data_IF_425507004277
#
_entry.id   IF_425507004277
#
_cell.length_a   1.000
_cell.length_b   1.000
_cell.length_c   1.000
_cell.angle_alpha   90.00
_cell.angle_beta   90.00
_cell.angle_gamma   90.00
#
_symmetry.space_group_name_H-M   'P 1'
#
loop_
_entity.id
_entity.type
_entity.pdbx_description
1 polymer ?
#
# COMPACT_ATOMS: atom_id res chain seq x y z
N UNK A 1 -7.70 -12.79 12.72
CA UNK A 1 -8.56 -11.59 12.31
C UNK A 1 -8.95 -11.66 10.92
N UNK A 2 -9.48 -11.36 9.71
CA UNK A 2 -9.26 -11.68 8.71
C UNK A 2 -8.94 -10.52 7.72
N UNK A 3 -8.83 -10.63 6.72
CA UNK A 3 -7.71 -9.32 5.73
C UNK A 3 -8.62 -8.31 5.63
N UNK A 4 -9.98 -8.14 6.05
CA UNK A 4 -10.44 -7.00 5.57
C UNK A 4 -10.56 -6.28 7.01
N UNK A 5 -10.36 -6.68 7.91
CA UNK A 5 -9.91 -5.80 9.34
C UNK A 5 -8.27 -5.75 9.34
N UNK A 6 -7.74 -6.48 8.88
CA UNK A 6 -5.94 -6.15 8.79
C UNK A 6 -6.05 -4.96 7.74
N UNK A 7 -6.35 -4.60 6.66
CA UNK A 7 -6.89 -3.62 5.65
C UNK A 7 -6.81 -2.83 6.35
N UNK A 8 -8.14 -2.49 7.25
CA UNK A 8 -8.89 -1.08 7.48
C UNK A 8 -8.18 -0.84 9.18
N UNK A 9 -7.42 -1.58 9.70
CA UNK A 9 -6.32 -1.29 10.70
C UNK A 9 -4.99 -0.57 9.67
N UNK A 10 -4.49 -1.06 9.05
CA UNK A 10 -3.63 -0.37 8.42
C UNK A 10 -3.99 0.77 7.64
N UNK A 11 -5.25 1.39 7.32
CA UNK A 11 -5.29 2.43 6.68
C UNK A 11 -5.52 3.36 7.26
N UNK A 12 -5.96 2.91 8.52
CA UNK A 12 -6.16 4.14 9.56
C UNK A 12 -4.96 4.29 10.29
N UNK A 13 -3.81 3.52 10.43
CA UNK A 13 -2.91 3.70 10.95
C UNK A 13 -2.15 4.38 9.75
N UNK A 14 -2.20 4.10 8.67
CA UNK A 14 -1.44 5.04 7.44
C UNK A 14 -2.06 6.71 7.30
N UNK A 15 -3.37 6.58 7.65
CA UNK A 15 -3.73 8.10 7.38
C UNK A 15 -3.34 9.12 8.76
N UNK A 16 -3.09 8.31 9.82
CA UNK A 16 -3.00 8.85 11.22
C UNK A 16 -1.35 9.09 11.14
N UNK A 17 -0.66 8.31 10.19
CA UNK A 17 1.14 9.00 9.97
C UNK A 17 1.19 9.57 8.68
N UNK A 18 0.36 9.56 7.70
CA UNK A 18 0.91 10.52 6.47
C UNK A 18 0.30 11.93 6.76
N UNK A 19 -1.26 11.38 7.49
CA UNK A 19 -2.19 12.69 6.96
C UNK A 19 -3.01 13.15 5.82
N UNK A 20 -2.11 14.73 5.73
CA UNK A 20 -2.34 15.10 4.20
C UNK A 20 -1.48 14.80 3.22
N UNK A 21 -0.43 13.98 3.63
CA UNK A 21 0.81 13.73 2.74
C UNK A 21 0.01 11.82 1.70
N UNK A 22 -1.09 11.91 2.37
CA UNK A 22 -1.53 10.50 1.60
C UNK A 22 -2.09 11.38 -0.17
N UNK A 23 -1.55 10.55 -1.07
CA UNK A 23 -2.59 11.23 -2.30
C UNK A 23 -3.33 10.01 -2.65
N UNK A 24 -2.89 8.78 -2.63
CA UNK A 24 -3.57 7.59 -2.93
C UNK A 24 -2.99 5.97 -1.95
N UNK A 25 -3.77 5.50 -1.76
CA UNK A 25 -3.93 4.42 -1.59
C UNK A 25 -4.64 3.24 -1.93
N UNK A 26 -3.51 2.01 -2.75
CA UNK A 26 -4.50 1.12 -3.93
C UNK A 26 -4.24 -0.02 -3.65
N UNK A 27 -4.83 -0.64 -3.13
CA UNK A 27 -4.85 -2.18 -3.31
C UNK A 27 -5.02 -3.21 -4.78
N UNK A 28 -3.77 -3.93 -4.32
CA UNK A 28 -3.85 -4.28 -5.67
C UNK A 28 -3.07 -6.26 -6.10
N UNK A 29 -3.22 -6.89 -6.60
CA UNK A 29 -3.08 -8.06 -6.38
C UNK A 29 -4.07 -8.80 -6.51
N UNK A 30 -3.73 -10.36 -5.91
CA UNK A 30 -4.62 -11.48 -5.56
C UNK A 30 -5.52 -11.13 -4.97
N UNK A 31 -5.59 -10.09 -3.65
CA UNK A 31 -6.34 -9.82 -2.74
C UNK A 31 -7.57 -9.09 -3.49
N UNK A 32 -7.36 -7.77 -4.32
CA UNK A 32 -7.66 -6.76 -5.13
C UNK A 32 -8.71 -7.51 -6.38
N UNK A 33 -8.05 -8.40 -6.49
CA UNK A 33 -8.86 -9.23 -7.58
C UNK A 33 -9.87 -10.65 -7.45
N UNK A 34 -10.01 -10.52 -6.01
CA UNK A 34 -10.87 -11.71 -5.27
C UNK A 34 -10.15 -13.43 -5.58
N UNK A 35 -8.94 -13.76 -5.90
CA UNK A 35 -8.49 -14.41 -6.36
C UNK A 35 -7.07 -15.19 -4.73
N UNK A 36 -7.52 -14.14 -3.92
CA UNK A 36 -6.47 -14.71 -2.90
C UNK A 36 -6.43 -16.14 -2.14
N UNK A 37 -5.60 -16.22 -1.89
CA UNK A 37 -5.61 -17.58 -0.86
C UNK A 37 -5.12 -17.83 0.11
N UNK A 38 -5.24 -18.37 1.17
CA UNK A 38 -5.69 -18.25 2.76
C UNK A 38 -4.12 -18.09 3.18
N UNK A 39 -2.65 -17.81 2.35
CA UNK A 39 -1.48 -17.59 2.74
C UNK A 39 -0.95 -16.92 1.84
N UNK A 40 -1.95 -15.79 1.33
CA UNK A 40 -1.80 -14.98 -0.17
C UNK A 40 -1.33 -13.09 0.95
N UNK A 41 -0.89 -12.53 0.81
CA UNK A 41 -0.17 -11.13 1.20
C UNK A 41 -1.19 -10.60 0.62
N UNK A 42 -1.26 -9.38 1.24
CA UNK A 42 -2.25 -8.52 0.72
C UNK A 42 -1.52 -7.07 0.27
N UNK A 43 -1.41 -7.07 -0.71
CA UNK A 43 -0.51 -5.91 -1.82
C UNK A 43 -0.63 -5.05 -1.86
N UNK A 44 -0.26 -3.70 -1.34
CA UNK A 44 -0.74 -2.38 -1.14
C UNK A 44 0.12 -1.43 -1.51
N UNK A 45 -0.40 -0.16 -2.36
CA UNK A 45 0.86 0.79 -2.83
C UNK A 45 0.29 1.79 -2.41
N UNK A 46 1.34 2.67 -1.80
CA UNK A 46 0.78 4.18 -1.18
C UNK A 46 1.32 5.47 -2.07
N UNK A 47 0.48 6.39 -2.80
CA UNK A 47 1.06 7.40 -3.19
C UNK A 47 1.48 8.49 -2.33
N UNK A 48 2.47 8.99 -2.42
CA UNK A 48 2.39 10.29 -1.83
C UNK A 48 3.38 11.18 -2.86
N UNK A 49 3.15 12.46 -2.20
CA UNK A 49 3.59 13.77 -2.75
C UNK A 49 4.32 14.07 -2.27
N UNK A 50 5.63 13.58 -1.60
CA UNK A 50 6.92 13.94 -1.35
C UNK A 50 7.86 13.29 -2.44
N UNK A 51 8.90 14.30 -2.03
CA UNK A 51 10.46 13.88 -2.75
C UNK A 51 10.52 12.15 -2.18
N UNK A 52 11.89 11.81 -2.71
CA UNK A 52 12.12 10.96 -2.19
C UNK A 52 12.88 10.61 -0.74
N UNK A 53 13.72 11.81 -0.63
CA UNK A 53 13.90 12.37 0.52
C UNK A 53 12.98 12.32 1.80
N UNK A 54 12.01 12.80 1.44
CA UNK A 54 11.08 13.27 2.41
C UNK A 54 10.37 11.84 3.15
N UNK A 55 9.98 10.98 1.80
CA UNK A 55 9.71 9.39 2.03
C UNK A 55 10.65 8.77 2.99
N UNK A 56 11.56 8.56 2.80
CA UNK A 56 12.62 8.09 3.53
C UNK A 56 12.29 8.49 5.09
N UNK A 57 11.94 9.74 5.10
CA UNK A 57 11.56 9.99 6.55
C UNK A 57 10.02 9.50 7.37
N UNK A 58 9.45 8.92 6.66
CA UNK A 58 8.35 8.22 6.97
C UNK A 58 8.06 7.29 6.74
N UNK A 59 8.79 6.60 5.79
CA UNK A 59 8.58 5.23 5.76
C UNK A 59 8.88 4.04 6.38
N UNK A 60 9.62 4.23 7.46
CA UNK A 60 9.92 3.16 8.80
C UNK A 60 9.09 3.28 9.84
N UNK A 61 7.60 4.16 9.85
CA UNK A 61 6.87 4.29 10.61
C UNK A 61 5.73 3.85 10.34
N UNK A 62 5.21 3.68 8.42
CA UNK A 62 4.80 3.07 7.79
C UNK A 62 4.90 1.24 7.99
N UNK A 63 6.18 1.22 7.68
CA UNK A 63 6.51 -0.33 7.63
C UNK A 63 6.31 -0.87 8.92
N UNK A 64 7.06 -0.12 9.85
CA UNK A 64 6.54 -0.69 11.25
C UNK A 64 5.10 -0.95 11.51
N UNK A 65 4.26 -0.36 10.85
CA UNK A 65 2.83 -0.53 11.27
C UNK A 65 2.44 -1.77 10.61
N UNK A 66 3.02 -1.91 9.34
CA UNK A 66 2.68 -3.13 8.47
C UNK A 66 2.72 -4.61 9.49
N UNK A 67 4.14 -4.61 9.76
CA UNK A 67 5.03 -5.43 10.82
C UNK A 67 4.26 -5.87 11.57
N UNK A 68 3.84 -4.52 12.55
CA UNK A 68 2.95 -5.09 13.79
C UNK A 68 1.55 -5.81 13.47
N UNK A 69 1.16 -5.35 12.57
CA UNK A 69 0.07 -6.01 11.97
C UNK A 69 0.25 -7.89 11.52
N UNK A 70 1.61 -7.45 10.53
CA UNK A 70 1.62 -9.05 10.53
C UNK A 70 1.92 -9.85 12.05
N UNK A 71 2.70 -9.60 12.75
CA UNK A 71 3.10 -10.23 14.03
C UNK A 71 1.78 -10.39 14.75
N UNK A 72 0.99 -9.60 14.86
CA UNK A 72 -1.00 -9.53 15.56
C UNK A 72 -1.75 -11.02 14.50
N UNK A 73 -1.33 -10.91 13.07
CA UNK A 73 -2.48 -12.18 12.22
C UNK A 73 -1.95 -12.66 11.80
N UNK A 74 -0.36 -12.56 11.27
CA UNK A 74 0.29 -13.87 10.47
C UNK A 74 -0.44 -13.24 9.04
N UNK A 75 -1.04 -12.33 8.79
CA UNK A 75 -0.82 -12.13 7.69
C UNK A 75 0.03 -10.78 6.87
N UNK A 76 0.64 -11.23 5.94
CA UNK A 76 1.93 -10.39 5.19
C UNK A 76 1.22 -9.33 4.53
N UNK A 77 1.48 -7.45 4.83
CA UNK A 77 1.02 -6.65 4.10
C UNK A 77 2.55 -6.34 3.46
N UNK A 78 1.97 -6.54 1.62
CA UNK A 78 3.41 -5.76 1.08
C UNK A 78 3.15 -5.07 0.72
N UNK A 79 4.32 -3.81 0.96
CA UNK A 79 3.86 -2.52 0.97
C UNK A 79 5.08 -1.41 0.37
N UNK A 80 4.45 -0.84 -0.87
CA UNK A 80 5.43 -0.19 -2.19
C UNK A 80 4.86 1.21 -1.75
N UNK A 81 6.02 2.01 -1.40
CA UNK A 81 5.71 3.34 -1.02
C UNK A 81 6.56 3.84 -2.31
N UNK A 82 5.72 4.88 -3.17
CA UNK A 82 5.81 5.51 -3.95
C UNK A 82 5.97 6.83 -4.09
N UNK A 83 6.29 7.98 -4.96
CA UNK A 83 5.82 9.31 -4.83
C UNK A 83 5.29 9.54 -6.38
N UNK A 84 3.91 10.23 -6.11
CA UNK A 84 3.08 10.40 -6.98
C UNK A 84 3.57 10.46 -8.77
N UNK A 85 4.13 11.53 -8.60
CA UNK A 85 4.43 11.91 -9.85
C UNK A 85 5.69 11.05 -10.88
N UNK A 86 6.47 10.28 -9.85
CA UNK A 86 7.04 9.51 -10.33
C UNK A 86 6.11 8.01 -11.06
N UNK A 87 4.85 7.71 -10.34
CA UNK A 87 4.39 6.92 -10.92
C UNK A 87 3.73 6.97 -11.67
N UNK A 88 3.16 8.30 -12.19
CA UNK A 88 2.59 8.65 -13.13
C UNK A 88 3.42 8.76 -14.07
N UNK A 89 4.44 8.97 -13.82
CA UNK A 89 5.58 9.04 -15.47
C UNK A 89 5.63 7.88 -15.95
N UNK A 90 6.17 6.82 -15.06
CA UNK A 90 6.38 5.62 -16.03
C UNK A 90 5.12 4.80 -15.72
N UNK A 91 3.79 5.11 -15.84
CA UNK A 91 2.34 4.55 -16.31
C UNK A 91 2.73 4.42 -17.79
N UNK A 92 1.82 3.15 -18.37
CA UNK A 92 2.19 3.47 -19.98
C UNK A 92 3.12 2.43 -20.33
N UNK A 93 4.57 2.53 -19.30
CA UNK A 93 6.45 2.36 -19.85
C UNK A 93 6.67 1.08 -19.19
N UNK A 94 5.90 0.95 -17.62
CA UNK A 94 6.87 -0.38 -17.17
C UNK A 94 5.37 -0.92 -16.79
N UNK A 95 5.50 -2.52 -16.84
CA UNK A 95 4.40 -3.41 -17.07
C UNK A 95 3.80 -3.47 -15.21
N UNK A 96 4.32 -2.97 -14.02
CA UNK A 96 4.39 -3.40 -12.93
C UNK A 96 3.08 -1.99 -12.19
N UNK A 97 3.48 -0.79 -12.80
CA UNK A 97 2.82 0.23 -12.46
C UNK A 97 1.31 0.03 -13.59
N UNK A 98 1.63 -0.06 -14.86
CA UNK A 98 0.18 -0.34 -15.73
C UNK A 98 -0.59 -1.56 -14.95
N UNK A 99 -0.20 -2.82 -14.50
CA UNK A 99 -0.89 -3.59 -13.34
C UNK A 99 -1.41 -3.37 -12.15
N UNK A 100 -1.16 -1.92 -11.07
CA UNK A 100 -1.37 -1.86 -10.23
C UNK A 100 -2.86 -0.60 -10.70
N UNK A 101 -2.49 -0.03 -11.85
CA UNK A 101 -3.54 0.74 -11.80
C UNK A 101 -4.82 0.41 -12.41
N UNK A 102 -4.54 -1.00 -12.93
CA UNK A 102 -5.73 -1.61 -14.38
C UNK A 102 -6.07 -2.47 -12.89
N UNK A 103 -5.88 -2.89 -12.11
CA UNK A 103 -6.37 -3.94 -11.40
C UNK A 103 -6.66 -3.52 -9.91
N UNK A 104 -5.70 -2.46 -9.24
CA UNK A 104 -5.79 -1.42 -8.10
C UNK A 104 -7.42 -0.94 -7.89
N UNK A 105 -7.79 -1.35 -6.38
CA UNK A 105 -8.61 -1.34 -6.04
C UNK A 105 -7.90 0.75 -4.87
N UNK A 106 -8.08 2.10 -5.63
CA UNK A 106 -8.44 2.74 -4.54
C UNK A 106 -9.10 2.95 -3.36
N UNK A 107 -8.53 3.45 -2.15
CA UNK A 107 -9.06 3.22 -0.83
C UNK A 107 -9.16 4.10 -0.16
N UNK A 108 -7.95 5.24 -0.37
CA UNK A 108 -7.99 6.13 0.68
C UNK A 108 -6.95 7.62 -0.31
#
# INVERSE_FOLDING_TARGET
MIRQEILMLFIQGAKKILKNNLSKLIVYGSYARGDYKENSDIDVMILIPLSKEEIEQVENSIFDLAFDLELESGIVINLVLENEAHYRYWLGALPFYDNVEKEGIVIG
#
